data_IF_574720776049
#
_entry.id   IF_574720776049
#
_cell.length_a   1.000
_cell.length_b   1.000
_cell.length_c   1.000
_cell.angle_alpha   90.00
_cell.angle_beta   90.00
_cell.angle_gamma   90.00
#
_symmetry.space_group_name_H-M   'P 1'
#
loop_
_entity.id
_entity.type
_entity.pdbx_description
1 polymer ?
#
# COMPACT_ATOMS: atom_id res chain seq x y z
N UNK A 1 -6.68 -4.20 -26.12
CA UNK A 1 -5.18 -3.63 -25.76
C UNK A 1 -4.83 -3.98 -24.50
N UNK A 2 -3.62 -4.37 -24.11
CA UNK A 2 -2.54 -4.30 -23.01
C UNK A 2 -1.61 -3.78 -23.32
N UNK A 3 -1.30 -3.23 -21.70
CA UNK A 3 0.27 -2.32 -21.31
C UNK A 3 0.56 -2.82 -20.63
N UNK A 4 1.88 -3.18 -20.12
CA UNK A 4 3.22 -3.80 -19.65
C UNK A 4 4.12 -2.80 -18.98
N UNK A 5 4.11 -2.07 -17.96
CA UNK A 5 5.07 -1.52 -17.48
C UNK A 5 5.91 -1.93 -16.35
N UNK A 6 7.08 -1.76 -16.50
CA UNK A 6 8.32 -1.71 -15.30
C UNK A 6 8.97 -0.71 -14.63
N UNK A 7 9.32 -0.55 -13.59
CA UNK A 7 10.07 0.87 -13.31
C UNK A 7 10.56 0.41 -11.73
N UNK A 8 11.98 0.97 -12.08
CA UNK A 8 12.93 0.95 -10.91
C UNK A 8 13.66 2.27 -10.67
N UNK A 9 13.09 2.80 -9.58
CA UNK A 9 14.24 4.12 -8.78
C UNK A 9 14.50 3.41 -7.74
N UNK A 10 15.81 4.69 -7.58
CA UNK A 10 17.00 3.67 -7.04
C UNK A 10 17.19 5.30 -5.78
N UNK A 11 17.08 5.60 -4.97
CA UNK A 11 17.17 7.19 -4.42
C UNK A 11 18.02 6.87 -3.14
N UNK A 12 19.41 6.91 -3.45
CA UNK A 12 20.41 6.78 -3.12
C UNK A 12 21.15 8.10 -2.86
N UNK A 13 20.71 9.26 -3.20
CA UNK A 13 20.71 10.21 -2.74
C UNK A 13 21.43 10.83 -1.51
N UNK A 14 22.82 10.85 -1.38
CA UNK A 14 23.73 10.89 0.38
C UNK A 14 23.14 12.48 0.55
N UNK A 15 22.71 13.55 -0.44
CA UNK A 15 22.47 15.00 -0.19
C UNK A 15 21.38 15.31 0.63
N UNK A 16 20.29 14.06 0.67
CA UNK A 16 19.00 14.61 1.23
C UNK A 16 19.02 14.68 2.77
N UNK A 17 20.28 14.77 3.59
CA UNK A 17 19.97 14.81 4.58
C UNK A 17 19.08 16.16 5.17
N UNK A 18 18.84 17.17 4.57
CA UNK A 18 17.62 17.79 4.84
C UNK A 18 16.76 18.08 4.40
N UNK A 19 15.83 16.95 3.97
CA UNK A 19 14.28 16.99 3.89
C UNK A 19 13.66 16.28 4.86
N UNK A 20 13.39 17.04 5.72
CA UNK A 20 12.75 16.66 7.21
C UNK A 20 11.65 16.38 7.27
N UNK A 21 10.90 16.16 5.94
CA UNK A 21 9.50 15.20 5.93
C UNK A 21 9.78 13.96 5.77
N UNK A 22 10.75 13.02 5.02
CA UNK A 22 11.06 11.70 4.84
C UNK A 22 11.88 11.07 5.45
N UNK A 23 11.45 9.91 6.16
CA UNK A 23 12.52 9.31 7.13
C UNK A 23 13.19 8.77 6.08
N UNK A 24 14.35 8.87 6.73
CA UNK A 24 15.74 8.76 5.94
C UNK A 24 16.09 6.77 5.35
N UNK A 25 14.94 5.83 6.13
CA UNK A 25 14.58 4.28 5.28
C UNK A 25 14.09 4.92 3.97
N UNK A 26 13.14 5.74 3.79
CA UNK A 26 12.51 5.93 2.69
C UNK A 26 13.07 6.75 1.62
N UNK A 27 14.41 7.41 1.84
CA UNK A 27 15.09 8.29 1.16
C UNK A 27 16.00 7.23 0.60
N UNK A 28 16.70 6.33 1.12
CA UNK A 28 17.74 5.32 0.98
C UNK A 28 16.92 3.91 0.41
N UNK A 29 15.90 3.98 -0.46
CA UNK A 29 15.55 2.63 -0.92
C UNK A 29 15.27 2.53 -1.99
N UNK A 30 15.77 1.26 -3.09
CA UNK A 30 15.26 1.19 -3.83
C UNK A 30 14.00 0.64 -4.26
N UNK A 31 13.48 0.71 -5.48
CA UNK A 31 12.57 0.18 -5.39
C UNK A 31 11.59 0.25 -6.90
N UNK A 32 11.87 -1.46 -6.90
CA UNK A 32 11.05 -2.27 -8.53
C UNK A 32 9.67 -2.49 -8.62
N UNK A 33 8.86 -1.88 -9.37
CA UNK A 33 7.46 -2.33 -10.02
C UNK A 33 7.55 -2.91 -11.42
N UNK A 34 6.71 -3.79 -11.32
CA UNK A 34 5.93 -4.06 -12.84
C UNK A 34 4.44 -4.44 -12.42
N UNK A 35 3.66 -3.27 -13.39
CA UNK A 35 2.34 -3.94 -13.76
C UNK A 35 1.72 -3.83 -15.46
N UNK A 36 0.76 -4.98 -15.26
CA UNK A 36 0.33 -5.01 -16.71
C UNK A 36 -1.15 -4.58 -16.82
N UNK A 37 -1.59 -3.91 -17.52
CA UNK A 37 -2.99 -3.42 -17.83
C UNK A 37 -3.94 -4.69 -18.76
N UNK A 38 -4.54 -5.12 -19.01
CA UNK A 38 -5.23 -5.68 -19.86
C UNK A 38 -6.79 -5.08 -19.63
N UNK A 39 -7.52 -4.44 -20.99
CA UNK A 39 -8.49 -3.86 -21.23
C UNK A 39 -9.00 -4.55 -22.62
N UNK A 40 -10.26 -5.31 -22.64
CA UNK A 40 -10.87 -5.99 -23.83
C UNK A 40 -12.66 -5.99 -23.32
N UNK A 41 -13.02 -5.42 -24.23
CA UNK A 41 -14.57 -4.97 -23.46
C UNK A 41 -14.81 -4.09 -22.31
N UNK A 42 -16.16 -4.76 -21.24
CA UNK A 42 -16.47 -4.50 -20.39
C UNK A 42 -15.11 -4.75 -19.27
N UNK A 43 -14.66 -5.68 -19.52
CA UNK A 43 -13.09 -5.73 -18.51
C UNK A 43 -11.65 -4.67 -19.11
N UNK A 44 -11.20 -4.63 -17.53
CA UNK A 44 -10.27 -4.22 -17.20
C UNK A 44 -9.66 -4.75 -16.11
N UNK A 45 -8.12 -5.46 -16.38
CA UNK A 45 -7.49 -6.15 -15.60
C UNK A 45 -5.95 -5.99 -15.09
N UNK A 46 -5.68 -5.35 -13.98
CA UNK A 46 -4.46 -4.83 -13.96
C UNK A 46 -3.50 -5.77 -12.36
N UNK A 47 -3.00 -6.48 -13.08
CA UNK A 47 -2.09 -6.98 -11.64
C UNK A 47 -1.20 -6.75 -11.87
N UNK A 48 -0.41 -6.12 -10.37
CA UNK A 48 1.16 -5.73 -10.11
C UNK A 48 2.15 -5.90 -8.77
N UNK A 49 2.70 -5.93 -9.17
CA UNK A 49 3.89 -6.64 -8.17
C UNK A 49 5.43 -5.21 -7.86
N UNK A 50 5.31 -5.39 -6.38
CA UNK A 50 6.94 -3.87 -5.74
C UNK A 50 7.30 -4.91 -5.41
N UNK A 51 8.57 -4.36 -5.26
CA UNK A 51 9.63 -4.89 -3.95
C UNK A 51 10.73 -3.33 -3.52
N UNK A 52 10.61 -3.25 -2.80
CA UNK A 52 11.26 -2.37 -2.07
C UNK A 52 11.98 -2.97 -1.03
N UNK A 53 13.37 -2.35 -1.40
CA UNK A 53 14.54 -2.73 -0.97
C UNK A 53 15.21 -1.44 -0.24
N UNK A 54 15.67 -1.40 1.59
CA UNK A 54 16.50 -0.41 1.98
C UNK A 54 17.72 -1.27 2.45
N UNK A 55 19.26 -0.90 2.37
CA UNK A 55 19.68 -1.37 2.54
C UNK A 55 20.85 -0.13 4.34
N UNK A 56 21.56 -1.32 4.96
CA UNK A 56 21.79 -1.16 6.09
C UNK A 56 23.35 -0.16 6.09
N UNK A 57 22.87 1.23 6.12
CA UNK A 57 23.33 2.15 6.42
C UNK A 57 23.86 2.88 7.47
N UNK A 58 24.37 2.65 8.52
CA UNK A 58 24.59 3.73 9.68
C UNK A 58 25.27 4.68 9.57
N UNK A 59 25.53 4.91 8.57
CA UNK A 59 25.84 6.72 8.31
C UNK A 59 24.89 7.82 8.64
N UNK A 60 23.73 7.10 8.19
CA UNK A 60 22.04 7.54 8.07
C UNK A 60 21.61 6.95 9.22
N UNK A 61 21.80 6.35 10.29
CA UNK A 61 21.05 5.53 11.36
C UNK A 61 20.25 4.29 10.84
N UNK A 62 20.35 3.61 10.11
CA UNK A 62 19.67 2.78 9.15
C UNK A 62 20.49 1.12 9.74
N UNK A 63 20.16 0.86 11.35
CA UNK A 63 20.70 -0.41 11.50
C UNK A 63 20.48 -1.64 10.88
N UNK A 64 19.38 -1.97 9.99
CA UNK A 64 19.22 -3.62 9.27
C UNK A 64 18.75 -3.35 8.32
N UNK A 65 18.96 -3.88 7.01
CA UNK A 65 18.35 -4.22 5.92
C UNK A 65 16.94 -4.31 5.97
N UNK A 66 16.30 -3.52 5.32
CA UNK A 66 14.73 -4.42 5.28
C UNK A 66 14.20 -4.34 3.66
N UNK A 67 13.22 -5.12 3.63
CA UNK A 67 12.99 -5.31 2.57
C UNK A 67 11.31 -5.13 2.16
N UNK A 68 10.41 -4.70 1.36
CA UNK A 68 9.07 -5.00 0.96
C UNK A 68 9.26 -5.97 -0.10
N UNK A 69 7.84 -6.64 -0.11
CA UNK A 69 7.03 -7.20 -1.26
C UNK A 69 5.83 -7.26 -1.02
N UNK A 70 4.80 -7.26 -1.88
CA UNK A 70 3.76 -7.57 -2.72
C UNK A 70 3.29 -7.39 -3.79
N UNK A 71 1.75 -7.32 -3.98
CA UNK A 71 1.28 -7.44 -5.28
C UNK A 71 -0.23 -6.95 -5.01
N UNK A 72 -0.86 -6.87 -6.19
CA UNK A 72 -2.07 -6.63 -6.68
C UNK A 72 -3.03 -7.14 -7.47
N UNK A 73 -4.27 -7.25 -7.62
CA UNK A 73 -5.00 -7.69 -9.06
C UNK A 73 -6.00 -6.21 -8.43
N UNK A 74 -6.17 -5.79 -9.52
CA UNK A 74 -7.16 -4.77 -9.80
C UNK A 74 -7.90 -5.53 -10.93
N UNK A 75 -9.66 -5.59 -10.94
CA UNK A 75 -10.46 -5.72 -11.94
C UNK A 75 -11.21 -4.89 -11.31
N UNK A 76 -12.33 -4.64 -12.80
CA UNK A 76 -13.30 -3.88 -13.27
C UNK A 76 -14.02 -4.29 -14.16
N UNK A 77 -15.31 -4.39 -14.25
CA UNK A 77 -16.27 -4.97 -15.21
C UNK A 77 -16.94 -3.54 -15.40
N UNK A 78 -17.41 -3.07 -16.31
CA UNK A 78 -18.47 -2.38 -16.86
C UNK A 78 -19.59 -3.26 -17.50
N UNK A 79 -20.67 -2.93 -16.22
CA UNK A 79 -22.34 -3.70 -16.56
C UNK A 79 -23.05 -3.33 -17.58
N UNK A 80 -22.66 -1.68 -17.63
CA UNK A 80 -23.70 -0.67 -18.85
C UNK A 80 -22.99 0.39 -19.13
N UNK A 81 -23.31 1.01 -20.10
CA UNK A 81 -22.29 2.52 -19.82
C UNK A 81 -22.37 3.45 -18.73
N UNK A 82 -23.63 3.36 -17.61
CA UNK A 82 -23.48 4.03 -16.35
C UNK A 82 -23.60 3.30 -15.41
N UNK A 83 -23.08 1.89 -15.29
CA UNK A 83 -22.53 1.29 -13.86
C UNK A 83 -21.30 0.34 -14.57
N UNK A 84 -20.66 0.61 -13.69
CA UNK A 84 -19.42 -0.10 -13.16
C UNK A 84 -18.59 -0.76 -11.54
N UNK A 85 -18.20 -2.32 -11.86
CA UNK A 85 -17.96 -2.55 -10.76
C UNK A 85 -16.46 -2.55 -10.86
N UNK A 86 -15.50 -2.10 -9.54
CA UNK A 86 -14.01 -2.27 -9.48
C UNK A 86 -13.89 -3.19 -8.04
N UNK A 87 -13.00 -4.33 -8.53
CA UNK A 87 -12.21 -4.79 -6.90
C UNK A 87 -11.27 -4.86 -6.96
N UNK A 88 -10.36 -4.69 -5.87
CA UNK A 88 -8.80 -5.09 -5.83
C UNK A 88 -8.29 -5.87 -4.36
N UNK A 89 -7.67 -6.85 -4.85
CA UNK A 89 -7.35 -7.23 -3.83
C UNK A 89 -5.68 -7.42 -3.75
N UNK A 90 -4.75 -7.12 -2.77
CA UNK A 90 -3.38 -6.89 -1.78
C UNK A 90 -2.91 -7.83 -1.04
N UNK A 91 -2.08 -7.82 -0.95
CA UNK A 91 -1.10 -8.43 -0.36
C UNK A 91 -0.04 -7.77 0.14
N UNK A 92 0.83 -7.56 0.79
CA UNK A 92 1.96 -6.87 1.27
C UNK A 92 2.43 -7.55 2.36
N UNK A 93 4.16 -7.93 2.38
CA UNK A 93 4.60 -8.30 3.45
C UNK A 93 5.86 -7.72 3.61
N UNK A 94 6.76 -7.29 4.90
CA UNK A 94 7.95 -6.83 5.04
C UNK A 94 8.92 -7.77 5.74
N UNK A 95 10.14 -7.77 5.71
CA UNK A 95 11.20 -8.56 6.45
C UNK A 95 11.70 -7.38 7.62
N UNK A 96 11.79 -8.86 8.31
CA UNK A 96 12.27 -8.34 9.95
C UNK A 96 12.33 -9.15 10.86
N UNK A 97 12.68 -8.94 12.02
CA UNK A 97 12.03 -9.71 13.12
C UNK A 97 10.87 -8.78 13.91
N UNK A 98 9.68 -9.36 14.60
CA UNK A 98 8.33 -8.66 15.22
C UNK A 98 9.36 -8.08 16.45
N UNK A 99 9.07 -6.58 16.96
CA UNK A 99 9.70 -6.18 18.00
C UNK A 99 11.35 -6.27 18.56
N UNK A 100 11.78 -6.27 17.47
CA UNK A 100 13.16 -5.48 17.28
C UNK A 100 13.78 -4.11 17.02
N UNK A 101 12.81 -3.19 16.77
CA UNK A 101 12.98 -1.75 16.52
C UNK A 101 13.56 -2.07 15.26
N UNK A 102 13.56 -2.47 14.08
CA UNK A 102 13.88 -2.76 12.60
C UNK A 102 13.28 -1.87 12.20
N UNK A 103 13.87 -1.46 10.58
CA UNK A 103 13.43 -0.71 9.84
C UNK A 103 11.73 -0.65 9.35
N UNK A 104 10.97 0.03 9.60
CA UNK A 104 9.75 0.29 9.01
C UNK A 104 9.47 0.72 7.93
N UNK A 105 8.46 0.17 7.04
CA UNK A 105 8.78 0.19 6.07
C UNK A 105 7.20 0.32 5.27
N UNK A 106 6.46 -0.35 6.01
CA UNK A 106 4.77 -0.85 5.90
C UNK A 106 3.74 0.10 7.24
N UNK A 107 4.70 0.96 8.02
CA UNK A 107 4.36 1.27 8.86
C UNK A 107 3.30 0.57 10.21
N UNK A 108 3.43 -0.84 9.76
CA UNK A 108 2.92 -2.18 10.85
C UNK A 108 4.17 -2.37 11.58
N UNK A 109 5.41 -1.80 11.79
CA UNK A 109 5.85 -3.01 12.20
C UNK A 109 7.18 -3.89 11.33
N UNK A 110 8.42 -4.13 11.61
CA UNK A 110 9.01 -5.05 10.91
C UNK A 110 8.71 -6.59 11.08
N UNK A 111 8.81 -7.38 10.05
CA UNK A 111 7.75 -8.56 10.27
C UNK A 111 6.83 -8.49 10.34
N UNK A 112 5.54 -7.77 9.83
CA UNK A 112 4.40 -7.56 9.28
C UNK A 112 4.33 -7.76 8.02
N UNK A 113 2.98 -7.93 7.54
CA UNK A 113 1.92 -8.02 6.62
C UNK A 113 0.67 -7.15 6.53
N UNK A 114 0.31 -7.46 5.62
CA UNK A 114 -1.30 -6.44 5.24
C UNK A 114 -1.64 -7.51 4.43
N UNK A 115 -2.78 -7.81 4.40
CA UNK A 115 -3.90 -8.58 3.16
C UNK A 115 -5.00 -7.41 3.43
N UNK A 116 -5.51 -6.84 1.96
CA UNK A 116 -6.86 -5.81 1.31
C UNK A 116 -7.68 -6.17 0.88
N UNK A 117 -8.89 -5.86 0.76
CA UNK A 117 -9.96 -6.12 -0.29
C UNK A 117 -11.02 -4.70 -0.49
N UNK A 118 -10.75 -4.27 -1.64
CA UNK A 118 -11.88 -3.12 -2.21
C UNK A 118 -12.79 -4.16 -2.98
N UNK A 119 -14.04 -3.07 -2.78
CA UNK A 119 -14.56 -2.82 -3.90
C UNK A 119 -15.40 -1.54 -4.17
N UNK A 120 -15.50 -1.27 -5.16
CA UNK A 120 -16.04 0.34 -5.93
C UNK A 120 -17.03 0.23 -6.79
N UNK A 121 -18.21 0.36 -6.51
CA UNK A 121 -19.64 0.75 -7.28
C UNK A 121 -19.08 1.92 -7.89
N UNK A 122 -19.33 2.27 -9.20
CA UNK A 122 -18.94 3.68 -9.74
C UNK A 122 -20.67 3.75 -10.74
N UNK A 123 -21.55 4.95 -10.80
CA UNK A 123 -22.29 5.56 -11.39
C UNK A 123 -21.72 6.26 -12.34
N UNK A 124 -22.16 6.31 -13.32
CA UNK A 124 -21.70 7.86 -14.13
C UNK A 124 -23.02 8.16 -14.97
N UNK A 125 -23.01 9.53 -15.14
CA UNK A 125 -24.48 9.96 -15.79
C UNK A 125 -24.02 11.45 -16.14
N UNK A 126 -24.11 10.88 -17.59
CA UNK A 126 -23.51 12.65 -18.55
C UNK A 126 -22.33 12.51 -18.17
N UNK A 127 -21.84 13.98 -17.97
CA UNK A 127 -20.82 14.53 -17.11
C UNK A 127 -20.38 14.05 -15.06
N UNK A 128 -21.41 13.69 -15.11
CA UNK A 128 -20.90 13.22 -13.49
C UNK A 128 -20.74 11.80 -13.27
N UNK A 129 -20.44 11.63 -11.55
CA UNK A 129 -19.83 10.11 -11.43
C UNK A 129 -20.36 10.52 -9.90
N UNK A 130 -21.34 9.03 -9.13
CA UNK A 130 -20.88 8.77 -8.08
C UNK A 130 -20.20 7.95 -7.80
N UNK A 131 -19.14 7.49 -6.97
CA UNK A 131 -18.84 6.61 -6.39
C UNK A 131 -18.25 6.22 -4.92
N UNK A 132 -18.83 4.90 -4.58
CA UNK A 132 -18.73 4.32 -2.69
C UNK A 132 -17.37 3.09 -3.13
N UNK A 133 -16.93 3.64 -2.04
CA UNK A 133 -15.69 2.61 -1.67
C UNK A 133 -15.69 1.70 -0.54
N UNK A 134 -15.88 0.75 -0.42
CA UNK A 134 -15.69 -0.56 1.10
C UNK A 134 -14.07 -0.64 0.64
N UNK A 135 -13.30 -1.07 1.62
CA UNK A 135 -11.93 -1.27 1.53
C UNK A 135 -11.81 -1.72 3.29
N UNK A 136 -11.29 -3.35 3.19
CA UNK A 136 -11.00 -4.00 4.51
C UNK A 136 -9.16 -4.16 4.23
N UNK A 137 -8.90 -4.25 5.32
CA UNK A 137 -7.56 -4.55 5.76
C UNK A 137 -7.43 -5.22 6.93
N UNK A 138 -6.72 -6.37 7.13
CA UNK A 138 -6.22 -7.19 7.39
C UNK A 138 -4.90 -7.46 7.49
N UNK A 139 -4.15 -7.11 9.66
CA UNK A 139 -2.98 -7.03 9.51
C UNK A 139 -2.57 -8.76 9.86
N UNK A 140 -1.04 -9.19 9.77
CA UNK A 140 -0.74 -10.23 10.38
C UNK A 140 0.78 -9.38 11.07
N UNK A 141 1.68 -10.11 11.92
CA UNK A 141 3.03 -9.93 12.42
C UNK A 141 2.91 -8.36 13.12
N UNK A 142 1.62 -7.61 13.68
CA UNK A 142 1.65 -6.53 14.60
C UNK A 142 2.69 -6.85 15.90
N UNK A 143 3.47 -5.27 16.48
CA UNK A 143 4.03 -5.50 17.62
C UNK A 143 3.03 -4.84 18.64
N UNK A 144 2.55 -5.77 19.54
CA UNK A 144 1.21 -5.29 20.61
C UNK A 144 2.37 -4.41 21.65
N UNK A 145 1.20 -3.12 21.73
CA UNK A 145 1.12 -1.92 22.91
C UNK A 145 1.09 -2.33 24.03
N UNK A 146 0.92 -1.50 24.98
CA UNK A 146 0.58 -1.96 26.21
C UNK A 146 0.79 -0.24 26.84
N UNK A 147 -0.47 0.19 27.27
CA UNK A 147 -0.59 1.40 27.30
C UNK A 147 -0.10 1.76 28.58
N UNK A 148 -0.74 1.52 29.45
CA UNK A 148 -0.20 1.25 31.24
C UNK A 148 1.09 1.45 30.87
N UNK A 149 1.94 0.54 30.32
CA UNK A 149 3.30 1.01 29.79
C UNK A 149 3.93 2.09 29.28
N UNK A 150 3.18 2.95 28.83
CA UNK A 150 3.22 4.00 27.68
C UNK A 150 4.00 3.57 26.52
N UNK A 151 3.35 2.18 25.96
CA UNK A 151 3.79 1.41 25.03
C UNK A 151 2.46 1.57 23.63
N UNK A 152 2.61 2.27 22.20
CA UNK A 152 1.72 1.95 21.42
C UNK A 152 2.10 0.64 20.80
N UNK A 153 0.96 0.08 20.36
CA UNK A 153 1.36 -1.48 19.38
C UNK A 153 1.33 -0.66 17.68
N UNK A 154 1.24 -1.58 16.59
CA UNK A 154 1.94 -1.10 15.58
C UNK A 154 0.68 -1.41 14.87
N UNK A 155 -0.37 -1.51 14.87
CA UNK A 155 -1.22 -1.84 14.12
C UNK A 155 -2.76 -0.65 14.47
N UNK A 156 -3.54 -1.16 14.22
CA UNK A 156 -5.03 -0.17 13.57
C UNK A 156 -5.24 0.08 15.40
N UNK A 157 -6.21 1.44 15.57
CA UNK A 157 -6.63 1.92 16.92
C UNK A 157 -6.51 3.08 17.15
N UNK A 158 -6.83 3.09 18.83
CA UNK A 158 -5.77 4.23 19.83
C UNK A 158 -4.53 3.50 20.24
N UNK A 159 -4.81 2.55 20.52
CA UNK A 159 -3.74 1.62 20.67
C UNK A 159 -2.57 1.12 20.30
N UNK A 160 -3.16 0.55 18.84
CA UNK A 160 -2.09 0.28 17.73
C UNK A 160 -2.49 -1.16 18.18
N UNK A 161 -3.33 -1.48 18.42
CA UNK A 161 -3.36 -3.02 18.68
C UNK A 161 -4.72 -3.96 18.03
N UNK A 162 -5.14 -3.16 16.86
CA UNK A 162 -6.54 -4.04 16.39
C UNK A 162 -5.29 -4.18 15.47
N UNK A 163 -5.61 -5.40 14.64
CA UNK A 163 -4.92 -6.04 13.48
C UNK A 163 -6.09 -5.57 12.33
N UNK A 164 -7.63 -5.04 11.98
CA UNK A 164 -8.56 -5.04 11.19
C UNK A 164 -8.48 -3.89 11.27
N UNK A 165 -8.85 -2.68 9.97
CA UNK A 165 -9.84 -1.75 9.59
C UNK A 165 -10.92 -1.49 8.66
N UNK A 166 -12.29 -0.81 8.60
CA UNK A 166 -12.63 -1.25 7.84
C UNK A 166 -12.88 0.31 7.34
N UNK A 167 -12.71 0.78 5.95
CA UNK A 167 -13.10 1.90 5.49
C UNK A 167 -14.24 2.04 4.22
N UNK A 168 -14.68 3.05 4.86
CA UNK A 168 -15.69 3.76 3.63
C UNK A 168 -15.64 5.02 2.92
N UNK A 169 -15.44 4.94 1.98
CA UNK A 169 -15.22 6.52 1.36
C UNK A 169 -16.82 6.56 0.15
N UNK A 170 -17.15 8.03 -0.38
CA UNK A 170 -18.10 8.04 -0.65
C UNK A 170 -16.94 8.95 -1.88
N UNK A 171 -17.83 9.24 -3.13
CA UNK A 171 -17.00 10.13 -3.97
C UNK A 171 -17.67 10.63 -5.32
N UNK A 172 -18.05 12.22 -5.22
CA UNK A 172 -18.79 12.47 -6.77
C UNK A 172 -17.39 13.39 -7.22
N UNK A 173 -18.08 13.49 -8.69
CA UNK A 173 -17.01 14.41 -9.52
C UNK A 173 -17.74 14.76 -10.97
N UNK A 174 -17.60 15.47 -11.65
CA UNK A 174 -17.80 16.28 -13.19
C UNK A 174 -16.52 15.51 -13.81
N UNK A 175 -16.64 14.92 -15.51
CA UNK A 175 -15.47 14.67 -16.45
C UNK A 175 -15.89 15.94 -17.15
N UNK A 176 -14.61 16.19 -17.78
CA UNK A 176 -15.14 17.42 -18.88
C UNK A 176 -14.65 16.76 -20.37
#
# INVERSE_FOLDING_TARGET
>A
NGGLNVGRTNALDRSARYQFATPNAQQNSGIFNINYTYANGPWIISPYFQFTNVERDLRVGIGNTASTYGGALLAAYSFTDNFSLAGRIEYTEQTGVRGSGGTNLLGFGAGSNAFSVTVTPTFTFDRYFFRVEYAHVELGGITRGNLAEGTLGTGFGRDGNRTSQDRYMVETGITF
#
